data_IF_357455749598
#
_entry.id   IF_357455749598
#
_cell.length_a   1.000
_cell.length_b   1.000
_cell.length_c   1.000
_cell.angle_alpha   90.00
_cell.angle_beta   90.00
_cell.angle_gamma   90.00
#
_symmetry.space_group_name_H-M   'P 1'
#
loop_
_entity.id
_entity.type
_entity.pdbx_description
1 polymer ?
#
# COMPACT_ATOMS: atom_id res chain seq x y z
N UNK A 1 11.84 -0.74 9.29
CA UNK A 1 11.36 0.42 7.92
C UNK A 1 10.19 -0.13 7.22
N UNK A 2 9.02 0.19 7.05
CA UNK A 2 8.17 -0.25 6.10
C UNK A 2 8.61 0.09 4.75
N UNK A 3 8.41 -1.45 3.89
CA UNK A 3 8.85 -1.17 2.37
C UNK A 3 7.43 -0.68 2.17
N UNK A 4 7.28 0.42 0.91
CA UNK A 4 6.13 0.56 0.19
C UNK A 4 5.77 -0.20 -0.69
N UNK A 5 6.96 -0.73 -1.44
CA UNK A 5 6.40 -2.14 -2.37
C UNK A 5 5.63 -3.08 -1.51
N UNK A 6 6.35 -3.55 -0.94
CA UNK A 6 5.92 -4.93 0.27
C UNK A 6 4.44 -4.40 0.85
N UNK A 7 4.44 -3.43 1.34
CA UNK A 7 2.79 -2.83 1.78
C UNK A 7 2.28 -2.97 0.40
N UNK A 8 2.18 -2.72 -0.76
CA UNK A 8 1.24 -2.77 -2.00
C UNK A 8 1.03 -4.15 -2.22
N UNK A 9 2.01 -4.70 -2.54
CA UNK A 9 2.06 -5.91 -2.72
C UNK A 9 0.82 -7.10 -1.76
N UNK A 10 0.90 -6.82 -0.04
CA UNK A 10 0.55 -7.57 0.61
C UNK A 10 -1.06 -6.93 0.38
N UNK A 11 -1.38 -6.03 -0.30
CA UNK A 11 -2.44 -5.74 -0.40
C UNK A 11 -2.90 -6.09 -1.99
N UNK A 12 -2.43 -6.54 -2.55
CA UNK A 12 -2.81 -7.31 -3.95
C UNK A 12 -3.30 -6.31 -4.80
N UNK A 13 -2.19 -5.42 -4.99
CA UNK A 13 -2.55 -3.96 -5.86
C UNK A 13 -1.66 -3.92 -7.03
N UNK A 14 -2.27 -3.48 -7.85
CA UNK A 14 -1.10 -2.47 -9.16
C UNK A 14 -0.42 -1.08 -8.90
N UNK A 15 0.54 -0.91 -9.16
CA UNK A 15 1.03 0.95 -8.97
C UNK A 15 -0.42 1.52 -9.19
N UNK A 16 -0.85 1.51 -10.06
CA UNK A 16 -2.17 2.35 -11.30
C UNK A 16 -3.21 1.84 -9.56
N UNK A 17 -3.59 0.59 -9.10
CA UNK A 17 -4.52 0.92 -8.34
C UNK A 17 -4.46 1.69 -6.42
N UNK A 18 -3.21 1.55 -6.22
CA UNK A 18 -2.67 2.04 -5.30
C UNK A 18 -2.31 3.75 -5.42
N UNK A 19 -2.39 3.99 -6.49
CA UNK A 19 -2.05 5.12 -7.00
C UNK A 19 -3.67 5.80 -6.47
N UNK A 20 -4.51 5.47 -7.18
CA UNK A 20 -6.62 5.35 -7.29
C UNK A 20 -6.78 5.97 -5.91
N UNK A 21 -6.26 5.10 -4.82
CA UNK A 21 -6.58 4.75 -3.57
C UNK A 21 -5.66 5.93 -2.68
N UNK A 22 -4.79 6.38 -3.10
CA UNK A 22 -3.71 7.49 -2.42
C UNK A 22 -4.33 8.80 -2.79
N UNK A 23 -4.92 8.65 -4.03
CA UNK A 23 -5.35 10.04 -4.44
C UNK A 23 -3.99 10.84 -5.36
N UNK A 24 -3.14 10.27 -6.23
CA UNK A 24 -1.44 10.75 -6.39
C UNK A 24 -1.53 10.11 -7.95
N UNK A 25 -0.32 10.22 -8.69
CA UNK A 25 0.24 9.21 -10.15
C UNK A 25 0.94 8.53 -9.49
N UNK A 26 0.26 7.32 -10.61
CA UNK A 26 1.47 6.28 -10.53
C UNK A 26 2.94 6.28 -11.08
N UNK A 27 2.88 7.08 -11.42
CA UNK A 27 4.88 7.55 -11.29
C UNK A 27 5.38 8.31 -10.08
N UNK A 28 4.22 8.52 -9.26
CA UNK A 28 4.90 9.04 -7.52
C UNK A 28 5.00 7.71 -7.40
N UNK A 29 4.25 6.96 -7.22
CA UNK A 29 4.05 5.18 -6.22
C UNK A 29 5.33 4.50 -6.73
N UNK A 30 5.86 4.63 -8.56
CA UNK A 30 6.83 4.02 -8.88
C UNK A 30 7.98 4.90 -7.78
N UNK A 31 8.32 5.83 -8.08
CA UNK A 31 9.31 7.17 -7.43
C UNK A 31 9.13 6.53 -5.71
N UNK A 32 8.42 6.65 -4.96
CA UNK A 32 8.05 5.69 -3.77
C UNK A 32 8.73 4.35 -3.78
N UNK A 33 8.79 3.74 -4.14
CA UNK A 33 8.92 2.18 -4.28
C UNK A 33 10.72 2.10 -4.61
N UNK A 34 10.95 3.04 -5.24
CA UNK A 34 12.73 3.01 -5.95
C UNK A 34 12.94 4.03 -4.79
N UNK A 35 12.94 5.14 -4.19
CA UNK A 35 13.96 5.94 -3.13
C UNK A 35 12.60 5.65 -1.75
N UNK A 36 12.23 4.81 -0.95
CA UNK A 36 11.48 4.59 -0.02
C UNK A 36 10.87 5.72 0.46
N UNK A 37 10.36 5.78 1.62
CA UNK A 37 9.96 6.72 2.25
C UNK A 37 10.84 8.03 2.45
N UNK A 38 12.05 7.83 2.23
CA UNK A 38 13.29 9.16 2.26
C UNK A 38 12.47 10.57 1.83
N UNK A 39 12.55 10.38 0.49
CA UNK A 39 12.10 11.71 0.03
C UNK A 39 10.78 12.32 0.00
N UNK A 40 9.61 11.91 1.16
CA UNK A 40 8.40 12.32 0.51
C UNK A 40 7.97 13.16 1.93
N UNK A 41 6.79 14.01 2.21
CA UNK A 41 6.35 14.27 3.05
C UNK A 41 5.71 13.37 4.19
N UNK A 42 5.89 13.43 5.35
CA UNK A 42 5.30 12.36 6.02
C UNK A 42 3.56 12.14 6.17
N UNK A 43 2.99 13.80 5.50
CA UNK A 43 1.67 12.24 4.73
C UNK A 43 1.41 11.69 4.16
N UNK A 44 2.45 11.45 2.99
CA UNK A 44 2.09 10.28 2.16
C UNK A 44 2.49 8.85 2.73
N UNK A 45 3.49 9.08 3.93
CA UNK A 45 3.78 7.90 4.44
C UNK A 45 2.47 7.87 5.87
N UNK A 46 2.56 8.62 5.81
CA UNK A 46 0.73 8.25 6.86
C UNK A 46 -0.15 7.80 6.03
N UNK A 47 -0.52 8.04 4.68
CA UNK A 47 -1.72 7.72 3.79
C UNK A 47 -1.43 6.23 3.43
N UNK A 48 -0.49 5.86 3.05
CA UNK A 48 -0.12 4.15 3.10
C UNK A 48 0.06 3.46 4.34
N UNK A 49 0.35 3.82 5.48
CA UNK A 49 -0.42 3.30 6.31
C UNK A 49 -1.48 3.04 7.11
N UNK A 50 -2.49 4.09 7.03
CA UNK A 50 -4.01 4.13 6.83
C UNK A 50 -4.41 3.05 5.93
N UNK A 51 -3.83 3.09 4.85
CA UNK A 51 -4.42 2.70 3.51
C UNK A 51 -4.18 0.52 4.49
N UNK A 52 -3.25 0.36 4.76
CA UNK A 52 -2.90 -1.17 5.52
C UNK A 52 -3.79 -0.91 6.09
N UNK A 53 -3.82 -0.40 7.57
CA UNK A 53 -5.14 -0.31 8.61
C UNK A 53 -6.29 -0.49 8.36
N UNK A 54 -6.79 0.08 7.11
CA UNK A 54 -7.89 0.06 6.63
C UNK A 54 -8.33 -1.34 6.13
N UNK A 55 -7.43 -1.38 5.14
CA UNK A 55 -7.65 -3.06 4.78
C UNK A 55 -7.68 -4.37 5.30
N UNK A 56 -6.35 -4.45 6.97
CA UNK A 56 -6.26 -5.56 7.75
C UNK A 56 -7.55 -5.11 8.47
N UNK A 57 -8.21 -4.22 9.16
CA UNK A 57 -9.57 -4.21 9.86
C UNK A 57 -11.03 -4.13 8.83
N UNK A 58 -10.97 -4.14 7.83
CA UNK A 58 -11.79 -4.47 6.84
C UNK A 58 -11.91 -5.94 6.65
N UNK A 59 -10.57 -6.52 6.38
CA UNK A 59 -10.63 -8.02 6.72
C UNK A 59 -11.02 -9.24 8.00
N UNK A 60 -11.13 -8.04 9.18
CA UNK A 60 -10.96 -8.28 10.68
C UNK A 60 -12.57 -8.56 10.59
N UNK A 61 -13.62 -7.61 10.16
CA UNK A 61 -15.04 -7.05 10.59
C UNK A 61 -15.75 -7.65 8.94
N UNK A 62 -14.97 -7.61 8.14
CA UNK A 62 -15.95 -8.85 6.75
C UNK A 62 -15.74 -10.19 7.40
N UNK A 63 -14.91 -11.17 7.73
CA UNK A 63 -14.58 -11.96 8.36
C UNK A 63 -14.26 -13.05 7.17
N UNK A 64 -13.43 -12.52 5.76
CA UNK A 64 -12.78 -12.83 4.64
C UNK A 64 -11.56 -13.21 4.68
N UNK A 65 -10.91 -14.40 4.34
CA UNK A 65 -9.93 -14.62 4.47
C UNK A 65 -9.08 -13.28 3.42
N UNK A 66 -8.05 -13.26 4.32
CA UNK A 66 -7.00 -12.18 3.89
C UNK A 66 -6.34 -12.62 1.91
N UNK A 67 -6.03 -12.04 1.65
CA UNK A 67 -5.56 -11.85 0.09
C UNK A 67 -4.47 -13.58 -0.12
N UNK A 68 -5.08 -14.08 -0.62
CA UNK A 68 -4.36 -15.57 -1.40
C UNK A 68 -3.25 -15.25 -1.36
N UNK A 69 -2.32 -15.18 -0.49
CA UNK A 69 -0.83 -15.31 -0.42
C UNK A 69 -0.53 -16.47 -1.58
N UNK A 70 0.33 -15.60 -2.37
CA UNK A 70 0.53 -16.51 -3.98
C UNK A 70 2.12 -16.99 -3.23
N UNK A 71 1.83 -18.30 -3.14
CA UNK A 71 3.20 -19.31 -2.59
C UNK A 71 3.76 -19.44 -4.19
N UNK A 72 5.54 -19.38 -3.59
CA UNK A 72 6.33 -19.40 -3.92
C UNK A 72 6.62 -20.57 -5.68
#
# INVERSE_FOLDING_TARGET
MLNPKYIRDEAGLTQLEMSKAIGCSQAHISRIEKSGFEELSGLFRRSYELFVLERMVGAIVDGRQGPPCRQP
#
